data_IF_785736984019
#
_entry.id   IF_785736984019
#
_cell.length_a   1.000
_cell.length_b   1.000
_cell.length_c   1.000
_cell.angle_alpha   90.00
_cell.angle_beta   90.00
_cell.angle_gamma   90.00
#
_symmetry.space_group_name_H-M   'P 1'
#
loop_
_entity.id
_entity.type
_entity.pdbx_description
1 polymer ?
#
# COMPACT_ATOMS: atom_id res chain seq x y z
N UNK A 1 14.76 -10.97 -7.87
CA UNK A 1 13.13 -11.11 -7.95
C UNK A 1 12.80 -9.55 -7.18
N UNK A 2 12.55 -8.91 -8.25
CA UNK A 2 11.89 -7.06 -7.76
C UNK A 2 10.87 -7.47 -7.09
N UNK A 3 10.53 -7.10 -5.66
CA UNK A 3 9.80 -6.80 -4.78
C UNK A 3 8.78 -5.96 -5.68
N UNK A 4 8.48 -5.05 -6.21
CA UNK A 4 7.74 -4.14 -6.55
C UNK A 4 7.11 -3.47 -5.31
N UNK A 5 7.55 -2.73 -4.31
CA UNK A 5 7.28 -1.87 -3.25
C UNK A 5 6.59 -0.35 -3.87
N UNK A 6 5.14 -0.21 -3.89
CA UNK A 6 4.80 0.97 -3.97
C UNK A 6 5.61 2.32 -2.50
N UNK A 7 6.25 3.00 -3.22
CA UNK A 7 6.81 4.36 -2.17
C UNK A 7 5.78 5.62 -2.34
N UNK A 8 5.34 5.65 -1.02
CA UNK A 8 4.92 6.64 -0.70
C UNK A 8 5.44 8.11 -0.15
N UNK A 9 5.09 9.43 -1.08
CA UNK A 9 6.37 10.86 -0.75
C UNK A 9 5.43 11.58 -0.11
N UNK A 10 5.30 11.85 1.13
CA UNK A 10 4.91 13.10 1.55
C UNK A 10 5.49 14.31 1.61
N UNK A 11 4.51 15.32 1.30
CA UNK A 11 5.43 17.11 1.37
C UNK A 11 5.33 17.52 2.89
N UNK A 12 4.52 16.89 3.65
CA UNK A 12 4.73 17.42 4.62
C UNK A 12 4.43 16.71 6.04
N UNK A 13 4.74 16.95 7.25
CA UNK A 13 4.44 16.08 9.01
C UNK A 13 2.56 15.87 8.66
N UNK A 14 1.95 16.50 8.25
CA UNK A 14 0.50 15.79 8.16
C UNK A 14 0.03 14.49 7.32
N UNK A 15 0.68 14.73 6.45
CA UNK A 15 0.87 13.39 5.12
C UNK A 15 1.47 12.71 5.43
N UNK A 16 2.92 12.70 6.36
CA UNK A 16 3.11 11.99 6.92
C UNK A 16 2.56 10.80 7.46
N UNK A 17 1.50 11.48 7.96
CA UNK A 17 0.35 10.69 9.03
C UNK A 17 -0.46 10.01 7.94
N UNK A 18 -1.20 10.40 7.17
CA UNK A 18 -2.22 10.49 6.38
C UNK A 18 -2.10 9.40 4.95
N UNK A 19 -0.59 9.31 4.56
CA UNK A 19 0.17 8.32 3.87
C UNK A 19 0.76 7.58 4.85
N UNK A 20 1.04 7.42 6.20
CA UNK A 20 0.82 6.26 7.06
C UNK A 20 -0.66 5.36 7.38
N UNK A 21 -1.18 5.90 7.12
CA UNK A 21 -2.56 5.28 7.34
C UNK A 21 -3.07 4.68 5.86
N UNK A 22 -2.98 5.47 5.05
CA UNK A 22 -2.99 5.19 3.61
C UNK A 22 -2.29 3.94 3.10
N UNK A 23 -1.01 3.81 3.10
CA UNK A 23 -0.52 3.22 3.10
C UNK A 23 -0.55 1.40 3.95
N UNK A 24 -0.81 1.63 5.00
CA UNK A 24 -1.21 0.16 5.50
C UNK A 24 -2.30 0.09 5.18
N UNK A 25 -3.35 0.49 4.82
CA UNK A 25 -4.61 0.43 4.19
C UNK A 25 -4.31 -0.32 2.63
N UNK A 26 -3.12 0.56 2.25
CA UNK A 26 -3.16 -0.57 0.90
C UNK A 26 -2.57 -1.53 0.72
N UNK A 27 -1.20 -1.90 1.85
CA UNK A 27 -0.82 -2.96 2.10
C UNK A 27 -1.65 -4.19 2.50
N UNK A 28 -2.59 -4.02 3.12
CA UNK A 28 -3.52 -4.59 3.39
C UNK A 28 -4.14 -5.10 2.53
N UNK A 29 -5.21 -3.70 1.64
CA UNK A 29 -5.59 -4.76 0.42
C UNK A 29 -4.81 -5.13 -0.72
N UNK A 30 -3.37 -4.94 -0.97
CA UNK A 30 -2.83 -5.40 -2.21
C UNK A 30 -2.40 -6.80 -1.74
N UNK A 31 -1.63 -6.80 -0.23
CA UNK A 31 -0.95 -8.07 -0.12
C UNK A 31 1.07 -7.55 -0.48
N UNK A 32 1.26 -6.10 -0.81
CA UNK A 32 2.44 -5.92 -0.78
C UNK A 32 2.94 -5.13 0.24
N UNK A 33 4.27 -5.18 0.35
CA UNK A 33 4.96 -4.24 1.31
C UNK A 33 5.00 -2.74 0.58
N UNK A 34 5.03 -2.14 1.30
CA UNK A 34 4.10 -0.26 1.21
C UNK A 34 5.86 0.77 1.88
N UNK A 35 6.13 1.40 1.04
CA UNK A 35 7.52 1.93 1.55
C UNK A 35 7.18 3.92 1.82
N UNK A 36 7.74 4.16 1.93
CA UNK A 36 7.16 5.89 2.57
C UNK A 36 8.60 6.60 2.36
N UNK A 37 8.95 7.12 1.54
CA UNK A 37 10.15 7.90 1.10
C UNK A 37 9.83 9.34 1.39
N UNK A 38 10.76 10.32 2.39
CA UNK A 38 10.56 11.66 3.46
C UNK A 38 11.99 12.50 3.23
N UNK A 39 11.61 13.72 2.72
CA UNK A 39 13.13 14.16 3.24
C UNK A 39 13.20 14.46 5.08
N UNK A 40 14.44 14.62 5.45
CA UNK A 40 15.35 14.68 6.68
C UNK A 40 14.40 15.78 6.94
N UNK A 41 14.09 16.83 6.51
CA UNK A 41 13.22 18.11 6.59
C UNK A 41 12.14 18.36 7.21
N UNK A 42 11.33 17.20 6.55
CA UNK A 42 9.24 17.38 7.15
C UNK A 42 10.04 16.00 8.04
N UNK A 43 10.58 15.15 8.15
CA UNK A 43 10.91 14.06 9.67
C UNK A 43 11.38 14.76 10.51
N UNK A 44 12.37 15.82 10.56
CA UNK A 44 12.81 16.26 12.11
C UNK A 44 11.46 17.79 12.29
N UNK A 45 10.70 18.34 11.43
CA UNK A 45 10.02 19.17 11.49
C UNK A 45 8.69 19.01 12.56
N UNK A 46 8.22 20.05 13.28
CA UNK A 46 7.19 19.74 13.94
C UNK A 46 6.11 20.65 13.45
N UNK A 47 4.65 19.93 13.60
CA UNK A 47 3.42 21.40 12.83
C UNK A 47 1.84 20.42 14.38
N UNK A 48 1.19 21.34 14.52
CA UNK A 48 -0.12 20.54 15.20
C UNK A 48 -0.79 20.47 14.22
N UNK A 49 -1.05 19.09 14.25
CA UNK A 49 -2.60 18.34 13.62
C UNK A 49 -3.76 18.20 14.17
N UNK A 50 -4.71 18.15 14.14
CA UNK A 50 -5.98 17.93 14.56
C UNK A 50 -6.45 16.54 14.08
N UNK A 51 -6.65 15.80 14.90
CA UNK A 51 -6.97 13.99 14.57
C UNK A 51 -8.47 13.62 14.28
N UNK A 52 -9.23 14.83 14.09
CA UNK A 52 -10.40 15.17 13.64
C UNK A 52 -10.26 14.94 12.06
N UNK A 53 -9.47 15.66 11.75
CA UNK A 53 -9.09 15.88 10.73
C UNK A 53 -8.16 14.86 9.42
N UNK A 54 -7.71 14.14 10.34
CA UNK A 54 -6.60 12.54 10.60
C UNK A 54 -7.81 11.66 9.81
N UNK A 55 -9.07 11.84 9.93
CA UNK A 55 -9.48 10.80 9.72
C UNK A 55 -10.06 10.82 7.99
N UNK A 56 -9.28 10.22 7.46
CA UNK A 56 -9.33 10.20 6.00
C UNK A 56 -10.04 8.68 6.63
N UNK A 57 -11.19 8.74 5.41
CA UNK A 57 -12.34 7.60 5.06
C UNK A 57 -11.49 6.77 4.34
N UNK A 58 -10.56 5.71 4.72
CA UNK A 58 -9.50 5.45 3.44
C UNK A 58 -10.70 4.51 2.87
N UNK A 59 -11.41 5.04 1.62
CA UNK A 59 -11.94 4.08 0.91
C UNK A 59 -11.16 2.88 0.39
N UNK A 60 -11.47 1.18 0.42
CA UNK A 60 -11.03 0.24 -0.47
C UNK A 60 -11.51 0.21 -1.48
N UNK A 61 -11.63 0.16 -2.61
CA UNK A 61 -12.43 -0.33 -3.61
C UNK A 61 -13.06 -1.80 -3.20
N UNK A 62 -14.00 -1.69 -3.50
CA UNK A 62 -15.03 -3.25 -3.34
C UNK A 62 -13.82 -4.40 -3.68
N UNK A 63 -14.04 -5.66 -3.05
CA UNK A 63 -13.51 -6.61 -4.11
C UNK A 63 -13.85 -6.73 -5.31
N UNK A 64 -13.13 -7.24 -6.27
CA UNK A 64 -13.25 -7.15 -7.84
C UNK A 64 -13.07 -8.58 -7.77
N UNK A 65 -14.14 -9.47 -8.07
CA UNK A 65 -13.60 -10.74 -9.09
C UNK A 65 -12.69 -11.15 -9.70
N UNK A 66 -12.28 -9.96 -10.52
CA UNK A 66 -11.20 -10.49 -11.80
C UNK A 66 -9.63 -10.23 -10.95
N UNK A 67 -9.73 -9.77 -8.89
CA UNK A 67 -8.26 -10.75 -8.72
C UNK A 67 -8.94 -11.38 -7.80
N UNK A 68 -9.52 -12.55 -8.08
CA UNK A 68 -9.83 -13.81 -7.81
C UNK A 68 -9.64 -14.35 -6.12
N UNK A 69 -10.44 -15.37 -6.08
CA UNK A 69 -9.85 -15.83 -4.81
C UNK A 69 -8.90 -16.68 -5.13
N UNK A 70 -7.79 -16.37 -5.14
CA UNK A 70 -6.11 -17.11 -5.18
C UNK A 70 -6.80 -17.68 -3.63
N UNK A 71 -6.67 -19.09 -4.11
CA UNK A 71 -6.92 -20.08 -3.16
C UNK A 71 -6.08 -19.97 -1.84
N UNK A 72 -4.80 -19.39 -2.32
CA UNK A 72 -3.82 -19.04 -1.38
C UNK A 72 -4.13 -17.66 -0.98
N UNK A 73 -4.39 -16.23 -1.32
CA UNK A 73 -3.99 -15.43 -0.81
C UNK A 73 -3.64 -14.34 -1.12
N UNK A 74 -3.32 -12.85 -1.26
CA UNK A 74 -2.55 -12.04 -2.03
C UNK A 74 -1.17 -11.63 -0.98
N UNK A 75 -1.17 -12.08 -0.12
CA UNK A 75 0.41 -11.94 1.23
C UNK A 75 1.25 -12.97 0.72
N UNK A 76 2.37 -12.26 0.99
CA UNK A 76 4.02 -13.42 1.02
C UNK A 76 3.63 -14.76 1.47
N UNK A 77 4.15 -15.75 0.77
CA UNK A 77 4.16 -16.74 1.20
C UNK A 77 5.50 -17.56 1.39
N UNK A 78 6.13 -18.64 2.35
CA UNK A 78 7.27 -19.24 2.10
C UNK A 78 6.38 -20.70 1.24
N UNK A 79 7.95 -21.03 0.13
CA UNK A 79 7.70 -22.43 0.11
C UNK A 79 6.83 -22.26 -1.76
N UNK A 80 6.34 -21.11 -2.03
CA UNK A 80 6.16 -21.18 -3.19
C UNK A 80 7.44 -20.75 -3.93
N UNK A 81 6.95 -21.66 -5.72
CA UNK A 81 8.42 -21.76 -7.15
C UNK A 81 7.94 -20.09 -7.18
N UNK A 82 9.26 -19.64 -7.57
CA UNK A 82 9.45 -18.57 -8.06
C UNK A 82 8.79 -18.03 -9.10
N UNK A 83 8.78 -18.16 -10.60
CA UNK A 83 7.66 -17.85 -11.16
C UNK A 83 6.10 -18.14 -10.77
N UNK A 84 5.84 -18.91 -9.76
CA UNK A 84 4.30 -18.56 -8.92
C UNK A 84 4.51 -17.58 -8.34
N UNK A 85 5.40 -16.86 -7.28
CA UNK A 85 5.40 -15.63 -6.62
C UNK A 85 5.27 -14.71 -7.79
N UNK A 86 6.01 -14.52 -8.98
CA UNK A 86 5.84 -13.82 -9.74
C UNK A 86 4.72 -13.22 -10.62
N UNK A 87 4.51 -14.24 -10.99
CA UNK A 87 2.85 -14.52 -11.64
C UNK A 87 1.50 -13.73 -10.61
N UNK A 88 2.02 -14.22 -9.09
CA UNK A 88 1.27 -13.65 -7.69
C UNK A 88 0.68 -12.16 -7.98
N UNK A 89 2.36 -11.53 -7.85
CA UNK A 89 2.66 -10.07 -7.84
C UNK A 89 2.33 -9.53 -9.20
N UNK A 90 2.63 -9.54 -10.05
CA UNK A 90 2.30 -9.01 -11.84
C UNK A 90 0.84 -9.25 -11.84
N UNK A 91 0.27 -10.56 -11.73
CA UNK A 91 -0.90 -10.50 -11.98
C UNK A 91 -2.81 -9.69 -11.65
N UNK A 92 -1.91 -10.12 -9.72
CA UNK A 92 -3.08 -9.57 -8.44
C UNK A 92 -2.38 -8.67 -7.85
N UNK A 93 -1.31 -8.60 -7.31
CA UNK A 93 -1.05 -7.88 -6.06
C UNK A 93 -0.67 -6.35 -6.54
N UNK A 94 -0.02 -6.40 -7.94
CA UNK A 94 0.15 -4.95 -8.38
C UNK A 94 -0.96 -4.57 -9.10
N UNK A 95 -2.00 -4.74 -9.77
CA UNK A 95 -3.17 -4.77 -10.45
C UNK A 95 -3.85 -3.83 -9.35
N UNK A 96 -4.28 -4.79 -8.27
CA UNK A 96 -4.72 -4.26 -6.99
C UNK A 96 -4.25 -2.84 -5.90
N UNK A 97 -2.72 -2.69 -6.10
CA UNK A 97 -2.04 -1.82 -5.44
C UNK A 97 -2.45 -0.18 -6.60
N UNK A 98 -2.07 -0.56 -8.07
CA UNK A 98 -2.76 0.33 -8.99
C UNK A 98 -4.26 0.72 -8.89
N UNK A 99 -4.97 -0.11 -8.92
CA UNK A 99 -6.52 0.24 -8.72
C UNK A 99 -7.04 0.61 -7.40
N UNK A 100 -6.04 0.70 -5.86
CA UNK A 100 -5.88 1.38 -4.48
C UNK A 100 -5.50 2.67 -4.71
N UNK A 101 -4.74 2.62 -6.00
CA UNK A 101 -4.09 4.14 -5.71
C UNK A 101 -4.77 5.15 -6.77
N UNK A 102 -6.28 5.09 -7.24
CA UNK A 102 -6.43 5.42 -7.96
C UNK A 102 -8.46 6.38 -7.70
N UNK A 103 -8.52 5.60 -6.15
CA UNK A 103 -9.40 6.25 -5.67
C UNK A 103 -9.50 7.57 -5.31
#
# INVERSE_FOLDING_TARGET
>A
MDLEIPVLNPANVREVLEFGLYGWAMSRYAGLWVGMIALADIMDSAATVSADQLSMRIHTPEPCAEFGDFAGGRSIRTGDEPQAKEARLRHFRLPAAQRFARL
#
